data_IF_571292587972
#
_entry.id   IF_571292587972
#
_cell.length_a   1.000
_cell.length_b   1.000
_cell.length_c   1.000
_cell.angle_alpha   90.00
_cell.angle_beta   90.00
_cell.angle_gamma   90.00
#
_symmetry.space_group_name_H-M   'P 1'
#
loop_
_entity.id
_entity.type
_entity.pdbx_description
1 polymer ?
#
# COMPACT_ATOMS: atom_id res chain seq x y z
N UNK A 1 7.24 -9.03 27.38
CA UNK A 1 7.20 -8.22 26.19
C UNK A 1 7.49 -6.88 26.45
N UNK A 2 8.42 -6.16 25.99
CA UNK A 2 8.70 -4.85 25.90
C UNK A 2 7.52 -4.24 25.32
N UNK A 3 6.26 -3.45 25.55
CA UNK A 3 5.73 -2.46 25.42
C UNK A 3 6.71 -1.25 24.60
N UNK A 4 7.50 -0.91 23.69
CA UNK A 4 8.12 -0.12 22.54
C UNK A 4 6.48 1.18 22.54
N UNK A 5 7.54 1.96 23.64
CA UNK A 5 6.36 3.33 23.30
C UNK A 5 5.98 3.76 22.00
N UNK A 6 4.69 3.53 21.86
CA UNK A 6 3.96 3.93 20.40
C UNK A 6 4.03 5.51 19.69
N UNK A 7 4.92 6.15 19.19
CA UNK A 7 5.02 7.24 18.78
C UNK A 7 3.71 7.53 17.85
N UNK A 8 2.80 8.73 18.01
CA UNK A 8 1.60 8.87 17.08
C UNK A 8 2.66 10.12 16.14
N UNK A 9 2.52 9.66 15.50
CA UNK A 9 3.07 10.51 14.01
C UNK A 9 2.18 10.18 12.71
N UNK A 10 1.54 11.22 12.51
CA UNK A 10 0.90 10.81 10.79
C UNK A 10 1.32 11.44 9.69
N UNK A 11 1.35 10.16 9.11
CA UNK A 11 2.36 10.24 7.17
C UNK A 11 1.72 11.10 6.64
N UNK A 12 2.71 12.18 6.75
CA UNK A 12 2.23 13.57 5.31
C UNK A 12 1.93 12.66 3.80
N UNK A 13 1.78 11.47 3.55
CA UNK A 13 0.96 10.86 2.79
C UNK A 13 -0.23 11.30 2.54
N UNK A 14 -0.86 11.41 3.94
CA UNK A 14 -2.21 11.40 3.96
C UNK A 14 -3.11 12.87 3.50
N UNK A 15 -1.96 13.74 3.43
CA UNK A 15 -1.89 15.41 3.14
C UNK A 15 -1.99 15.35 1.89
N UNK A 16 -0.68 14.48 1.42
CA UNK A 16 -0.49 14.42 0.08
C UNK A 16 -0.91 14.40 -1.32
N UNK A 17 -1.29 15.65 -2.11
CA UNK A 17 -1.76 15.49 -3.70
C UNK A 17 -1.18 14.63 -4.60
N UNK A 18 -2.05 13.89 -5.30
CA UNK A 18 -1.91 12.79 -6.11
C UNK A 18 -0.59 13.08 -7.03
N UNK A 19 -0.19 13.89 -7.70
CA UNK A 19 1.14 14.14 -8.00
C UNK A 19 2.30 14.21 -7.45
N UNK A 20 2.25 13.95 -6.25
CA UNK A 20 3.21 14.38 -4.75
C UNK A 20 3.21 13.15 -4.75
N UNK A 21 2.59 12.03 -4.67
CA UNK A 21 2.15 10.59 -4.33
C UNK A 21 2.79 10.00 -4.91
N UNK A 22 2.56 10.48 -6.59
CA UNK A 22 3.03 9.71 -7.26
C UNK A 22 4.77 10.30 -7.09
N UNK A 23 5.22 10.86 -7.39
CA UNK A 23 6.47 11.66 -7.31
C UNK A 23 7.48 11.39 -5.58
N UNK A 24 6.53 10.95 -4.78
CA UNK A 24 7.12 10.71 -3.69
C UNK A 24 7.57 11.64 -2.86
N UNK A 25 7.05 12.96 -3.35
CA UNK A 25 7.70 14.47 -3.22
C UNK A 25 7.21 14.65 -1.61
N UNK A 26 6.60 13.86 -0.69
CA UNK A 26 5.92 13.66 0.14
C UNK A 26 6.87 13.23 1.16
N UNK A 27 7.76 12.40 0.55
CA UNK A 27 8.76 11.77 1.56
C UNK A 27 10.75 12.20 1.44
N UNK A 28 10.31 13.15 0.18
CA UNK A 28 11.78 13.82 0.22
C UNK A 28 12.37 14.35 1.08
N UNK A 29 11.13 15.54 2.20
CA UNK A 29 11.84 15.89 2.98
C UNK A 29 11.88 14.92 4.64
N UNK A 30 11.50 13.79 4.51
CA UNK A 30 12.24 12.79 4.94
C UNK A 30 13.47 12.26 4.96
N UNK A 31 13.93 12.05 3.82
CA UNK A 31 15.39 11.60 2.98
C UNK A 31 16.30 12.64 3.76
N UNK A 32 15.87 14.18 3.46
CA UNK A 32 16.87 14.81 3.79
C UNK A 32 17.08 15.13 5.29
N UNK A 33 15.81 15.11 6.04
CA UNK A 33 15.99 14.76 7.93
C UNK A 33 17.03 13.93 8.05
N UNK A 34 17.15 12.63 7.60
CA UNK A 34 17.90 11.23 7.75
C UNK A 34 19.06 11.38 7.06
N UNK A 35 19.49 12.47 6.28
CA UNK A 35 20.84 12.74 5.33
C UNK A 35 21.31 13.52 6.64
N UNK A 36 20.56 14.16 7.40
CA UNK A 36 21.56 15.12 8.17
C UNK A 36 21.36 14.64 9.46
N UNK A 37 20.72 13.85 10.26
CA UNK A 37 20.23 13.31 11.38
C UNK A 37 20.07 12.02 11.72
N UNK A 38 20.68 11.56 12.64
CA UNK A 38 19.88 9.96 13.08
C UNK A 38 18.38 10.25 13.65
N UNK A 39 17.99 9.09 12.73
CA UNK A 39 16.66 8.59 12.61
C UNK A 39 15.84 7.51 14.25
N UNK A 40 15.33 8.58 14.84
CA UNK A 40 15.25 7.91 15.88
C UNK A 40 13.43 7.08 15.15
N UNK A 41 13.29 6.25 16.37
CA UNK A 41 11.25 5.74 16.54
C UNK A 41 10.62 7.01 16.58
N UNK A 42 11.09 8.01 16.97
CA UNK A 42 9.76 8.64 17.16
C UNK A 42 9.44 9.69 16.00
N UNK A 43 10.66 9.29 15.00
CA UNK A 43 10.33 10.41 14.16
C UNK A 43 9.65 9.50 12.58
N UNK A 44 9.90 8.09 12.89
CA UNK A 44 9.16 7.56 11.74
C UNK A 44 7.86 7.77 11.67
N UNK A 45 6.87 7.91 10.63
CA UNK A 45 5.62 8.13 10.48
C UNK A 45 4.95 6.85 10.56
N UNK A 46 3.76 6.71 11.20
CA UNK A 46 2.95 5.40 11.42
C UNK A 46 2.34 4.65 9.92
N UNK A 47 1.72 3.81 9.58
CA UNK A 47 1.02 3.47 8.64
C UNK A 47 -0.17 3.89 8.27
N UNK A 48 -0.26 4.40 7.18
CA UNK A 48 -1.82 5.30 6.91
C UNK A 48 -2.93 3.66 7.05
N UNK A 49 -4.04 4.18 7.19
CA UNK A 49 -5.48 3.55 7.58
C UNK A 49 -5.54 2.42 6.64
N UNK A 50 -5.30 2.64 5.43
CA UNK A 50 -5.29 1.09 4.17
C UNK A 50 -4.51 0.44 4.76
N UNK A 51 -2.95 0.78 4.93
CA UNK A 51 -1.63 0.07 4.94
C UNK A 51 -1.53 -1.28 6.11
N UNK A 52 -2.59 -0.38 7.28
CA UNK A 52 -3.02 -1.06 8.25
C UNK A 52 -3.60 -2.86 8.24
N UNK A 53 -2.79 -3.90 8.39
CA UNK A 53 -3.01 -5.06 8.78
C UNK A 53 -4.73 -5.30 9.12
N UNK A 54 -4.93 -4.37 9.94
CA UNK A 54 -6.44 -4.91 10.36
C UNK A 54 -7.16 -4.78 9.58
N UNK A 55 -6.73 -3.11 8.86
CA UNK A 55 -7.60 -3.13 7.15
C UNK A 55 -8.02 -3.92 6.28
N UNK A 56 -6.64 -4.29 6.12
CA UNK A 56 -6.11 -5.30 5.20
C UNK A 56 -7.19 -6.74 5.22
N UNK A 57 -6.67 -7.31 6.56
CA UNK A 57 -7.38 -8.46 6.84
C UNK A 57 -8.93 -9.02 7.01
N UNK A 58 -9.74 -7.23 7.18
CA UNK A 58 -10.98 -7.44 7.49
C UNK A 58 -11.51 -7.36 5.69
N UNK A 59 -10.88 -6.79 4.97
CA UNK A 59 -11.38 -7.07 3.50
C UNK A 59 -10.62 -8.05 2.64
N UNK A 60 -9.70 -8.79 3.18
CA UNK A 60 -9.63 -10.21 2.72
C UNK A 60 -10.69 -11.20 3.30
N UNK A 61 -10.77 -11.43 4.95
CA UNK A 61 -11.73 -11.79 5.61
C UNK A 61 -13.39 -11.72 4.76
N UNK A 62 -13.70 -10.65 4.72
CA UNK A 62 -14.97 -10.11 3.69
C UNK A 62 -15.31 -11.31 2.61
N UNK A 63 -13.80 -10.96 1.84
CA UNK A 63 -14.01 -11.33 0.40
C UNK A 63 -13.70 -13.38 0.54
N UNK A 64 -13.00 -13.57 1.33
CA UNK A 64 -13.04 -15.56 1.80
C UNK A 64 -14.45 -15.65 1.82
N UNK A 65 -14.91 -14.90 2.86
CA UNK A 65 -16.29 -15.25 2.93
C UNK A 65 -17.37 -15.57 2.31
N UNK A 66 -17.50 -14.12 1.30
CA UNK A 66 -18.32 -14.09 -0.01
C UNK A 66 -17.77 -15.15 -0.90
N UNK A 67 -16.63 -15.81 -1.15
CA UNK A 67 -16.14 -16.67 -2.00
C UNK A 67 -16.54 -18.27 -1.36
N UNK A 68 -16.50 -18.89 -0.28
CA UNK A 68 -17.33 -19.86 0.43
C UNK A 68 -18.78 -19.75 0.47
N UNK A 69 -19.56 -18.84 0.50
CA UNK A 69 -21.15 -18.83 0.31
C UNK A 69 -21.43 -18.60 -1.12
N UNK A 70 -20.43 -18.15 -2.02
CA UNK A 70 -20.71 -18.62 -3.31
C UNK A 70 -20.57 -20.03 -3.94
N UNK A 71 -19.46 -20.85 -3.32
CA UNK A 71 -19.16 -21.90 -3.86
C UNK A 71 -19.92 -22.84 -3.04
N UNK A 72 -20.92 -22.78 -2.19
CA UNK A 72 -22.09 -23.49 -0.98
C UNK A 72 -22.86 -23.45 -1.98
N UNK A 73 -23.28 -22.20 -2.50
CA UNK A 73 -24.34 -21.86 -3.35
C UNK A 73 -24.01 -22.37 -5.26
N UNK A 74 -23.37 -22.82 -5.45
CA UNK A 74 -22.96 -23.24 -6.91
C UNK A 74 -23.30 -24.57 -7.36
N UNK A 75 -24.38 -24.94 -8.02
CA UNK A 75 -24.51 -26.29 -8.18
C UNK A 75 -22.80 -26.85 -8.54
N UNK A 76 -22.09 -26.72 -8.98
CA UNK A 76 -20.52 -27.28 -9.39
C UNK A 76 -19.75 -27.00 -8.05
N UNK A 77 -19.46 -28.04 -7.71
CA UNK A 77 -18.87 -28.28 -6.40
C UNK A 77 -17.34 -27.76 -6.21
N UNK A 78 -17.39 -26.47 -6.53
CA UNK A 78 -15.75 -25.43 -6.90
C UNK A 78 -15.26 -25.55 -5.38
N UNK A 79 -14.19 -25.77 -5.14
CA UNK A 79 -13.65 -26.04 -4.10
C UNK A 79 -12.87 -24.25 -3.68
N UNK A 80 -13.08 -23.56 -2.36
CA UNK A 80 -12.69 -22.12 -2.53
C UNK A 80 -11.35 -22.37 -2.61
N UNK A 81 -10.58 -21.31 -3.53
CA UNK A 81 -9.42 -21.06 -3.26
C UNK A 81 -8.79 -19.86 -2.76
N UNK A 82 -7.98 -19.55 -1.86
CA UNK A 82 -7.73 -18.33 -0.67
C UNK A 82 -6.85 -17.60 -1.66
N UNK A 83 -5.88 -18.26 -2.78
CA UNK A 83 -4.81 -17.98 -3.70
C UNK A 83 -6.05 -16.45 -4.77
N UNK A 84 -7.23 -16.93 -5.11
CA UNK A 84 -8.46 -16.65 -5.76
C UNK A 84 -8.70 -15.18 -5.00
N UNK A 85 -9.49 -15.39 -3.45
CA UNK A 85 -9.90 -14.37 -2.79
C UNK A 85 -8.14 -13.14 -2.81
N UNK A 86 -7.33 -13.58 -2.65
CA UNK A 86 -6.19 -12.57 -2.15
C UNK A 86 -5.78 -12.04 -3.72
N UNK A 87 -6.01 -12.59 -4.69
CA UNK A 87 -5.47 -11.89 -5.96
C UNK A 87 -6.45 -10.95 -6.16
N UNK A 88 -8.67 -11.08 -5.97
CA UNK A 88 -9.05 -10.35 -6.45
C UNK A 88 -9.51 -9.35 -5.02
N UNK A 89 -8.87 -9.31 -4.13
CA UNK A 89 -8.82 -8.13 -3.06
C UNK A 89 -7.76 -7.06 -3.01
N UNK A 90 -6.49 -7.70 -3.66
CA UNK A 90 -5.36 -6.84 -3.72
C UNK A 90 -5.15 -6.25 -4.98
N UNK A 91 -5.26 -7.00 -6.30
CA UNK A 91 -4.64 -6.93 -7.44
C UNK A 91 -5.38 -5.52 -7.34
N UNK A 92 -6.52 -5.22 -7.67
CA UNK A 92 -7.09 -4.07 -8.46
C UNK A 92 -6.36 -2.60 -8.02
N UNK A 93 -6.00 -2.77 -6.35
CA UNK A 93 -4.87 -1.50 -5.66
C UNK A 93 -3.40 -1.93 -6.66
N UNK A 94 -3.15 -2.52 -6.56
CA UNK A 94 -1.68 -3.28 -6.50
C UNK A 94 -1.61 -2.67 -8.68
N UNK A 95 -2.80 -2.99 -8.94
CA UNK A 95 -2.81 -2.87 -10.70
C UNK A 95 -2.32 -1.59 -10.99
N UNK A 96 -2.91 -0.37 -10.66
CA UNK A 96 -3.32 1.00 -10.44
C UNK A 96 -1.97 1.93 -10.30
N UNK A 97 -1.09 1.03 -8.91
CA UNK A 97 0.20 1.68 -8.43
C UNK A 97 1.25 0.69 -9.82
N UNK A 98 0.87 -0.40 -10.08
CA UNK A 98 1.50 -0.95 -11.18
C UNK A 98 1.94 0.15 -12.43
N UNK A 99 0.87 0.18 -12.68
CA UNK A 99 0.84 1.57 -14.16
C UNK A 99 0.84 2.34 -14.06
N UNK A 100 1.22 3.46 -12.66
CA UNK A 100 1.71 4.42 -12.16
C UNK A 100 3.25 4.36 -12.53
N UNK A 101 3.71 3.31 -11.94
CA UNK A 101 5.28 3.53 -11.24
C UNK A 101 5.89 3.32 -12.74
N UNK A 102 4.83 2.59 -14.08
CA UNK A 102 5.27 2.19 -15.36
C UNK A 102 5.63 3.52 -16.30
N UNK A 103 4.28 4.31 -15.81
CA UNK A 103 4.64 5.18 -16.90
C UNK A 103 5.82 6.32 -16.47
N UNK A 104 5.59 6.69 -15.09
CA UNK A 104 7.03 7.38 -14.21
C UNK A 104 8.42 6.92 -14.94
N UNK A 105 8.79 5.58 -14.97
CA UNK A 105 9.65 5.33 -15.85
C UNK A 105 9.84 5.50 -17.10
N UNK A 106 8.95 5.50 -17.92
CA UNK A 106 8.83 5.67 -19.40
C UNK A 106 9.26 7.34 -19.12
N UNK A 107 8.90 8.51 -18.83
CA UNK A 107 8.82 9.43 -18.64
C UNK A 107 10.28 9.84 -18.35
N UNK A 108 10.86 9.55 -16.68
CA UNK A 108 12.16 9.52 -16.39
C UNK A 108 13.37 9.30 -17.76
N UNK A 109 12.61 8.47 -18.43
CA UNK A 109 13.69 7.42 -19.41
C UNK A 109 13.93 8.35 -20.58
N UNK A 110 12.47 9.17 -21.03
CA UNK A 110 12.44 10.09 -22.37
C UNK A 110 13.26 11.56 -21.90
N UNK A 111 12.88 11.54 -20.40
CA UNK A 111 14.10 13.06 -20.23
C UNK A 111 15.13 12.86 -19.77
N UNK A 112 15.81 11.41 -19.67
CA UNK A 112 17.13 11.59 -19.43
C UNK A 112 18.05 11.23 -20.74
N UNK A 113 17.33 11.23 -22.09
CA UNK A 113 17.52 10.48 -23.15
C UNK A 113 17.96 12.10 -24.26
N UNK A 114 17.58 13.12 -23.56
CA UNK A 114 17.16 14.78 -23.83
C UNK A 114 18.23 15.79 -23.49
N UNK A 115 19.30 15.12 -22.35
CA UNK A 115 20.17 15.53 -21.79
C UNK A 115 21.54 15.29 -22.26
#
# INVERSE_FOLDING_TARGET
>A
MDSTKKYVKKSPEEKANFLSKIFLWWFLPFFKYGYKNDVELKDIYNATKPDMSESLGNQLQKNWEEQIKKCDQSQNKKKPSLKSAIVKTYLKMYTASGVMIFLQFIVIRNYGKLT
#
